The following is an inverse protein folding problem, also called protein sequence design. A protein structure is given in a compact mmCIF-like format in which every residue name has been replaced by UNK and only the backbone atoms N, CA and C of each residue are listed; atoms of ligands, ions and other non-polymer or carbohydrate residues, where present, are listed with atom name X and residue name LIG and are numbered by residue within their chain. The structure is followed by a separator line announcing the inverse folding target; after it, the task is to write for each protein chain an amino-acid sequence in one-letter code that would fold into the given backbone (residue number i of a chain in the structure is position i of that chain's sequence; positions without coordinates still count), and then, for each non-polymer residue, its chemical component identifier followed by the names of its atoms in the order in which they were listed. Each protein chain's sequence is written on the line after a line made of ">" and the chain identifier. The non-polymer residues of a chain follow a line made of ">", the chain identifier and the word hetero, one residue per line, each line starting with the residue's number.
data_IF_513057423484
#
_entry.id   IF_513057423484
#
_cell.length_a   1.000
_cell.length_b   1.000
_cell.length_c   1.000
_cell.angle_alpha   90.00
_cell.angle_beta   90.00
_cell.angle_gamma   90.00
#
_symmetry.space_group_name_H-M   'P 1'
#
loop_
_entity.id
_entity.type
_entity.pdbx_description
1 polymer ?
#
# COMPACT_ATOMS: atom_id res chain seq x y z
N UNK A 1 -6.79 -5.81 -11.29
CA UNK A 1 -5.60 -5.29 -11.56
C UNK A 1 -5.67 -4.13 -11.25
N UNK A 2 -5.17 -3.43 -9.67
CA UNK A 2 -5.38 -2.45 -9.94
C UNK A 2 -3.86 -1.80 -9.02
N UNK A 3 -3.84 -0.77 -8.80
CA UNK A 3 -2.50 -0.07 -8.34
C UNK A 3 -2.25 -0.51 -7.09
N UNK A 4 -3.29 -0.30 -6.21
CA UNK A 4 -3.99 -0.54 -4.99
C UNK A 4 -3.49 -1.82 -4.43
N UNK A 5 -4.05 -3.26 -5.23
CA UNK A 5 -3.30 -4.73 -5.25
C UNK A 5 -1.49 -5.21 -5.44
N UNK A 6 -1.34 -3.88 -6.53
CA UNK A 6 0.41 -3.97 -7.00
C UNK A 6 1.00 -3.13 -5.74
N UNK A 7 0.71 -2.40 -5.08
CA UNK A 7 1.15 -1.97 -3.38
C UNK A 7 0.92 -3.32 -2.80
N UNK A 8 0.26 -4.08 -2.42
CA UNK A 8 0.03 -4.87 -1.52
C UNK A 8 0.67 -6.40 -1.71
N UNK A 9 0.95 -6.63 -3.19
CA UNK A 9 1.70 -7.73 -3.11
C UNK A 9 2.88 -7.86 -2.88
N UNK A 10 3.75 -6.60 -2.27
CA UNK A 10 4.80 -6.86 -1.69
C UNK A 10 4.44 -7.42 0.09
N UNK A 11 3.68 -7.33 0.15
CA UNK A 11 3.08 -8.23 1.91
C UNK A 11 3.23 -8.93 1.50
N UNK A 12 3.30 -10.21 0.76
CA UNK A 12 3.55 -11.73 0.28
C UNK A 12 4.36 -11.99 -0.16
N UNK A 13 5.90 -10.88 0.17
CA UNK A 13 6.87 -11.38 0.03
C UNK A 13 7.25 -11.58 -1.58
N UNK A 14 6.62 -11.26 -3.04
CA UNK A 14 7.07 -11.03 -4.10
C UNK A 14 8.05 -10.70 -4.49
N UNK A 15 8.53 -10.84 -5.41
CA UNK A 15 9.65 -9.72 -5.91
C UNK A 15 9.51 -8.91 -7.25
N UNK A 16 8.19 -9.54 -8.05
CA UNK A 16 8.14 -8.51 -9.36
C UNK A 16 6.76 -8.59 -9.64
N UNK A 17 5.84 -7.42 -10.61
CA UNK A 17 4.75 -7.86 -10.70
C UNK A 17 4.86 -7.82 -12.58
N UNK A 18 3.85 -8.65 -12.77
CA UNK A 18 3.40 -8.46 -14.58
C UNK A 18 2.06 -8.34 -14.12
N UNK A 19 1.80 -6.83 -15.44
CA UNK A 19 0.70 -6.00 -15.65
C UNK A 19 0.82 -6.01 -17.16
N UNK A 20 -0.52 -6.83 -17.55
CA UNK A 20 -1.21 -6.48 -19.17
C UNK A 20 -2.34 -5.38 -19.28
N UNK A 21 -3.19 -6.77 -19.12
CA UNK A 21 -4.81 -6.07 -18.98
C UNK A 21 -4.99 -4.71 -18.50
N UNK A 22 -4.70 -5.13 -17.00
CA UNK A 22 -4.87 -3.51 -16.21
C UNK A 22 -4.40 -2.19 -16.73
N UNK A 23 -3.27 -2.15 -17.44
CA UNK A 23 -3.06 -1.03 -18.46
C UNK A 23 -3.53 -1.16 -19.76
N UNK A 24 -3.61 -1.77 -20.54
CA UNK A 24 -3.78 -1.95 -21.86
C UNK A 24 -5.39 -1.54 -22.05
N UNK A 25 -6.67 -2.13 -21.08
CA UNK A 25 -7.95 -1.79 -20.97
C UNK A 25 -7.83 -0.35 -20.05
N UNK A 26 -7.52 0.59 -19.49
CA UNK A 26 -7.60 1.22 -18.54
C UNK A 26 -7.79 2.72 -19.89
N UNK A 27 -9.01 3.64 -19.56
CA UNK A 27 -9.15 4.51 -20.42
C UNK A 27 -8.05 5.86 -20.27
N UNK A 28 -7.12 5.51 -19.38
CA UNK A 28 -5.92 6.56 -19.26
C UNK A 28 -4.45 5.52 -19.68
N UNK A 29 -4.13 4.32 -20.54
CA UNK A 29 -3.17 3.90 -20.62
C UNK A 29 -1.98 4.22 -19.97
N UNK A 30 -1.47 5.33 -20.74
CA UNK A 30 0.20 5.78 -20.09
C UNK A 30 -0.05 6.64 -18.11
N UNK A 31 -1.35 6.82 -18.06
CA UNK A 31 -1.64 7.35 -16.60
C UNK A 31 -1.78 6.22 -15.63
N UNK A 32 -2.28 4.98 -16.22
CA UNK A 32 -2.40 4.06 -15.48
C UNK A 32 -1.31 3.36 -15.43
N UNK A 33 0.08 3.14 -16.49
CA UNK A 33 1.11 2.74 -15.84
C UNK A 33 2.12 3.34 -14.60
N UNK A 34 1.71 4.87 -15.03
CA UNK A 34 2.62 5.43 -14.22
C UNK A 34 1.96 5.08 -12.73
N UNK A 35 0.34 5.01 -12.65
CA UNK A 35 0.37 4.55 -11.41
C UNK A 35 0.31 3.25 -10.55
N UNK A 36 0.87 2.35 -11.57
CA UNK A 36 1.40 1.05 -11.21
C UNK A 36 3.05 1.11 -10.91
N UNK A 37 3.85 1.56 -11.36
CA UNK A 37 4.91 1.92 -11.26
C UNK A 37 4.75 2.62 -9.77
N UNK A 38 4.37 3.51 -9.60
CA UNK A 38 4.18 4.37 -8.14
C UNK A 38 3.89 3.27 -7.23
N UNK A 39 3.08 2.60 -7.45
CA UNK A 39 2.17 2.05 -6.26
C UNK A 39 2.87 0.54 -5.89
N UNK A 40 3.73 0.47 -7.08
CA UNK A 40 4.94 -0.48 -6.92
C UNK A 40 6.08 -0.47 -5.97
N UNK A 41 6.54 0.77 -6.39
CA UNK A 41 7.87 1.42 -5.57
C UNK A 41 7.74 1.48 -4.06
N UNK A 42 6.23 2.33 -4.24
CA UNK A 42 5.79 2.49 -2.62
C UNK A 42 5.70 1.46 -2.00
N UNK A 43 4.64 0.42 -2.62
CA UNK A 43 4.50 -1.14 -1.74
C UNK A 43 6.01 -1.89 -1.57
N UNK A 44 6.88 -1.61 -1.98
CA UNK A 44 8.01 -2.20 -2.52
C UNK A 44 9.09 -1.31 -1.37
N UNK A 45 9.14 0.15 -0.67
CA UNK A 45 9.53 0.81 0.51
C UNK A 45 8.84 0.33 1.58
N UNK A 46 7.65 0.53 1.28
CA UNK A 46 6.70 -0.21 2.62
C UNK A 46 6.67 -1.47 3.38
N UNK A 47 7.16 -2.46 2.28
CA UNK A 47 7.69 -3.87 2.89
C UNK A 47 8.84 -3.50 3.22
N UNK A 48 10.11 -2.52 3.20
CA UNK A 48 11.19 -2.71 3.36
C UNK A 48 11.27 -1.62 4.86
N UNK A 49 10.63 -0.80 4.98
CA UNK A 49 10.35 0.19 5.62
C UNK A 49 9.49 -0.44 7.30
N UNK A 50 9.06 -1.67 6.70
CA UNK A 50 8.41 -2.47 8.39
C UNK A 50 7.51 -1.37 8.88
N UNK A 51 6.05 -1.92 8.42
CA UNK A 51 5.29 -1.06 8.44
C UNK A 51 4.38 -1.49 9.48
N UNK A 52 4.03 -0.09 10.61
CA UNK A 52 3.44 -0.76 12.19
C UNK A 52 2.02 -1.88 11.83
N UNK A 53 2.39 -2.92 13.09
CA UNK A 53 1.51 -3.95 13.15
C UNK A 53 -0.36 -2.98 13.07
N UNK A 54 -1.24 -4.02 12.66
CA UNK A 54 -2.56 -3.48 12.67
C UNK A 54 -2.87 -4.38 14.28
N UNK A 55 -3.24 -3.79 14.83
CA UNK A 55 -3.88 -4.04 16.34
C UNK A 55 -5.97 -4.23 16.66
N UNK A 56 -5.52 -5.33 17.01
CA UNK A 56 -7.15 -5.75 16.54
C UNK A 56 -7.71 -4.91 17.64
N UNK A 57 -7.20 -4.18 18.40
CA UNK A 57 -7.83 -3.41 19.21
C UNK A 57 -7.38 -2.01 19.15
N UNK A 58 -8.27 -0.78 19.44
CA UNK A 58 -7.66 0.55 19.48
C UNK A 58 -7.27 0.84 20.77
N UNK A 59 -5.84 1.42 20.82
CA UNK A 59 -5.45 1.79 22.01
C UNK A 59 -5.22 3.21 21.24
N UNK A 60 -5.94 3.99 22.36
CA UNK A 60 -6.19 5.63 22.24
C UNK A 60 -4.74 6.27 22.17
N UNK A 61 -4.28 7.00 21.33
CA UNK A 61 -2.94 7.36 21.24
C UNK A 61 -2.99 8.44 22.16
N UNK A 62 -3.70 8.64 23.01
CA UNK A 62 -4.10 9.90 24.00
C UNK A 62 -4.63 9.14 25.30
N UNK A 63 -3.59 8.80 25.87
CA UNK A 63 -4.14 8.91 27.40
C UNK A 63 -4.82 9.69 28.02
N UNK A 64 -6.24 9.06 28.61
CA UNK A 64 -7.06 9.77 29.22
C UNK A 64 -6.53 9.70 31.00
N UNK A 65 -5.23 9.57 30.91
CA UNK A 65 -4.40 9.08 32.47
C UNK A 65 -3.93 10.85 32.46
N UNK A 66 -4.66 11.89 32.65
CA UNK A 66 -4.10 13.35 32.54
C UNK A 66 -5.13 14.41 33.28
N UNK A 67 -6.55 14.11 33.00
CA UNK A 67 -7.37 15.11 33.69
C UNK A 67 -7.17 15.23 34.91
N UNK A 68 -6.44 16.48 34.79
CA UNK A 68 -6.33 17.24 36.45
C UNK A 68 -7.83 17.63 36.87
N UNK A 69 -8.70 17.48 38.04
CA UNK A 69 -9.57 17.88 38.51
C UNK A 69 -9.48 19.16 38.26
#
# INVERSE_FOLDING_TARGET
>A
GTPSEAAQAWKWGLSALLINTAIAQAQQPVAMAQAMSWATQAGHLAYLAGRIPVKAYASASSPMTGTVK
#
